data_IF_016191673790
#
_entry.id   IF_016191673790
#
_cell.length_a   1.000
_cell.length_b   1.000
_cell.length_c   1.000
_cell.angle_alpha   90.00
_cell.angle_beta   90.00
_cell.angle_gamma   90.00
#
_symmetry.space_group_name_H-M   'P 1'
#
loop_
_entity.id
_entity.type
_entity.pdbx_description
1 polymer ?
#
# COMPACT_ATOMS: atom_id res chain seq x y z
N UNK A 1 16.29 -15.14 8.63
CA UNK A 1 14.94 -15.12 7.98
C UNK A 1 13.42 -15.08 7.85
N UNK A 2 12.58 -14.30 7.53
CA UNK A 2 11.31 -14.64 7.51
C UNK A 2 10.37 -15.12 6.48
N UNK A 3 9.96 -15.80 6.92
CA UNK A 3 8.53 -16.28 5.68
C UNK A 3 7.48 -16.13 6.57
N UNK A 4 6.37 -15.60 5.75
CA UNK A 4 4.91 -15.34 5.57
C UNK A 4 4.00 -15.75 4.64
N UNK A 5 3.16 -16.47 4.85
CA UNK A 5 1.70 -16.79 3.81
C UNK A 5 0.58 -16.09 4.23
N UNK A 6 0.18 -15.20 3.97
CA UNK A 6 -1.37 -14.71 3.92
C UNK A 6 -2.33 -15.24 2.90
N UNK A 7 -3.81 -15.51 2.87
CA UNK A 7 -4.68 -16.04 2.35
C UNK A 7 -5.99 -15.17 2.62
N UNK A 8 -6.88 -14.84 1.17
CA UNK A 8 -7.76 -13.79 1.79
C UNK A 8 -8.77 -14.06 0.84
N UNK A 9 -10.13 -14.23 1.18
CA UNK A 9 -11.01 -14.75 0.18
C UNK A 9 -11.15 -13.64 -0.90
N UNK A 10 -11.70 -14.03 -1.88
CA UNK A 10 -11.67 -13.28 -2.97
C UNK A 10 -13.14 -13.31 -3.06
N UNK A 11 -14.18 -12.35 -3.29
CA UNK A 11 -15.59 -11.88 -3.69
C UNK A 11 -15.83 -12.29 -5.42
N UNK A 12 -14.52 -12.24 -6.18
CA UNK A 12 -15.03 -12.87 -7.37
C UNK A 12 -14.73 -14.29 -7.72
N UNK A 13 -14.55 -15.15 -6.13
CA UNK A 13 -14.31 -16.61 -5.81
C UNK A 13 -12.78 -17.02 -5.81
N UNK A 14 -12.43 -18.03 -5.20
CA UNK A 14 -11.35 -18.31 -4.76
C UNK A 14 -10.47 -17.63 -3.39
N UNK A 15 -9.45 -17.91 -3.18
CA UNK A 15 -8.69 -17.44 -2.37
C UNK A 15 -7.59 -16.60 -2.53
N UNK A 16 -6.77 -15.57 -2.37
CA UNK A 16 -5.52 -15.02 -2.99
C UNK A 16 -4.45 -15.15 -2.29
N UNK A 17 -3.75 -15.97 -2.07
CA UNK A 17 -2.71 -16.71 -1.51
C UNK A 17 -1.61 -15.65 -2.20
N UNK A 18 -0.48 -15.39 -0.93
CA UNK A 18 0.60 -14.61 -1.21
C UNK A 18 1.88 -15.36 0.12
N UNK A 19 2.59 -16.06 -0.59
CA UNK A 19 4.25 -15.95 0.28
C UNK A 19 5.05 -14.85 0.27
N UNK A 20 5.45 -14.68 0.95
CA UNK A 20 7.04 -13.52 0.98
C UNK A 20 8.04 -14.44 2.05
N UNK A 21 9.66 -14.25 1.39
CA UNK A 21 10.45 -14.62 1.86
C UNK A 21 11.43 -13.53 1.83
N UNK A 22 12.03 -13.14 3.02
CA UNK A 22 12.72 -11.90 3.40
C UNK A 22 14.01 -12.32 4.38
N UNK A 23 14.77 -11.60 4.25
CA UNK A 23 15.81 -11.22 5.63
C UNK A 23 15.81 -9.89 5.63
N UNK A 24 15.51 -9.38 6.64
CA UNK A 24 15.97 -8.17 7.43
C UNK A 24 17.62 -7.75 8.42
N UNK A 25 18.41 -7.17 7.80
CA UNK A 25 19.66 -7.08 8.61
C UNK A 25 19.56 -5.53 8.90
N UNK A 26 20.12 -5.22 10.36
CA UNK A 26 20.55 -3.98 10.96
C UNK A 26 19.67 -3.90 12.11
N UNK A 27 19.20 -2.72 13.11
CA UNK A 27 18.95 -2.53 14.05
C UNK A 27 17.15 -1.87 14.05
N UNK A 28 16.68 -1.71 14.76
CA UNK A 28 15.01 -0.85 14.31
C UNK A 28 15.45 0.20 14.03
N UNK A 29 16.71 0.92 14.50
CA UNK A 29 16.83 1.87 14.07
C UNK A 29 17.07 2.44 12.55
N UNK A 30 18.07 1.40 11.89
CA UNK A 30 18.62 1.68 10.67
C UNK A 30 18.67 0.44 10.72
N UNK A 31 17.29 -0.33 9.13
CA UNK A 31 17.71 -2.00 8.52
C UNK A 31 17.38 -1.85 7.14
N UNK A 32 17.52 -2.83 6.74
CA UNK A 32 17.81 -2.98 4.95
C UNK A 32 17.02 -4.08 4.99
N UNK A 33 15.72 -4.29 4.30
CA UNK A 33 15.21 -5.83 4.20
C UNK A 33 15.09 -5.97 2.53
N UNK A 34 15.36 -7.12 2.38
CA UNK A 34 15.18 -7.56 1.16
C UNK A 34 14.75 -8.56 1.07
N UNK A 35 13.90 -9.46 -0.07
CA UNK A 35 13.20 -10.53 -0.11
C UNK A 35 12.52 -10.79 -1.66
N UNK A 36 11.72 -11.81 -1.85
CA UNK A 36 10.78 -12.30 -2.69
C UNK A 36 9.41 -12.73 -2.33
N UNK A 37 8.05 -12.55 -3.18
CA UNK A 37 7.26 -12.81 -2.82
C UNK A 37 6.57 -13.46 -4.08
N UNK A 38 5.53 -14.38 -3.99
CA UNK A 38 4.67 -15.10 -4.62
C UNK A 38 3.43 -15.16 -4.78
N UNK A 39 2.28 -14.98 -5.43
CA UNK A 39 0.65 -15.33 -5.22
C UNK A 39 0.40 -15.44 -6.48
N UNK A 40 -0.97 -16.02 -6.27
CA UNK A 40 -1.85 -16.73 -6.87
C UNK A 40 -3.44 -16.42 -6.23
N UNK A 41 -4.58 -16.43 -7.14
CA UNK A 41 -5.63 -17.02 -6.50
C UNK A 41 -5.91 -17.96 -6.85
N UNK A 42 -6.54 -18.80 -5.90
CA UNK A 42 -6.57 -20.19 -5.97
C UNK A 42 -7.50 -20.52 -7.42
N UNK A 43 -8.86 -19.88 -7.63
CA UNK A 43 -9.66 -19.76 -8.35
C UNK A 43 -9.15 -19.56 -10.13
N UNK A 44 -8.71 -18.59 -10.07
CA UNK A 44 -8.50 -18.01 -11.13
C UNK A 44 -7.47 -16.59 -11.32
N UNK A 45 -6.72 -17.01 -12.79
CA UNK A 45 -5.74 -15.50 -12.38
C UNK A 45 -4.81 -16.52 -13.01
N UNK A 46 -3.44 -15.26 -13.52
CA UNK A 46 -2.03 -15.85 -13.87
C UNK A 46 -1.71 -15.49 -12.47
N UNK A 47 -0.89 -16.07 -12.07
CA UNK A 47 0.32 -16.06 -11.02
C UNK A 47 1.12 -14.84 -11.21
N UNK A 48 1.25 -14.32 -10.08
CA UNK A 48 2.54 -13.18 -9.80
C UNK A 48 3.94 -13.17 -8.99
N UNK A 49 4.73 -12.55 -9.30
CA UNK A 49 6.21 -13.10 -8.32
C UNK A 49 6.71 -11.37 -8.64
N UNK A 50 7.83 -11.35 -7.79
CA UNK A 50 8.88 -10.75 -7.02
C UNK A 50 9.91 -10.45 -6.56
N UNK A 51 10.43 -9.35 -6.72
CA UNK A 51 11.52 -9.39 -5.16
C UNK A 51 11.16 -7.56 -4.91
N UNK A 52 11.77 -7.38 -3.39
CA UNK A 52 11.73 -6.37 -3.28
C UNK A 52 13.46 -6.08 -2.37
N UNK A 53 13.39 -4.23 -2.35
CA UNK A 53 14.27 -4.47 -1.33
C UNK A 53 13.92 -2.97 -0.55
N UNK A 54 14.30 -3.12 0.63
CA UNK A 54 14.21 -1.56 1.35
C UNK A 54 15.22 -0.96 2.59
N UNK A 55 15.62 0.00 2.49
CA UNK A 55 16.45 0.55 3.65
C UNK A 55 15.55 1.88 4.59
N UNK A 56 15.22 1.27 5.92
CA UNK A 56 14.76 2.10 6.74
C UNK A 56 15.93 2.91 7.53
N UNK A 57 15.65 3.87 8.05
CA UNK A 57 16.50 4.71 9.14
C UNK A 57 15.81 5.85 9.82
N UNK A 58 15.80 5.98 10.93
CA UNK A 58 15.02 6.81 11.99
C UNK A 58 13.78 7.19 11.65
N UNK A 59 12.63 6.75 11.75
CA UNK A 59 11.27 6.94 10.32
C UNK A 59 11.84 7.33 9.20
N UNK A 60 12.57 7.27 8.52
CA UNK A 60 12.33 7.55 7.22
C UNK A 60 12.64 6.16 6.48
N UNK A 61 12.21 6.33 5.17
CA UNK A 61 12.05 4.91 4.41
C UNK A 61 12.37 4.81 3.02
N UNK A 62 13.34 4.13 1.78
CA UNK A 62 13.49 4.38 1.00
C UNK A 62 12.89 2.34 0.04
N UNK A 63 11.78 2.27 -0.24
CA UNK A 63 11.72 0.85 -1.07
C UNK A 63 11.88 1.02 -2.84
N UNK A 64 12.24 0.03 -2.99
CA UNK A 64 12.18 -0.60 -4.29
C UNK A 64 11.79 -1.94 -4.80
N UNK A 65 10.41 -2.11 -5.54
CA UNK A 65 10.21 -3.46 -5.93
C UNK A 65 10.01 -3.81 -7.65
N UNK A 66 10.10 -4.87 -8.11
CA UNK A 66 9.60 -5.36 -9.08
C UNK A 66 8.54 -6.52 -9.44
N UNK A 67 7.66 -6.55 -9.72
CA UNK A 67 6.06 -7.44 -10.01
C UNK A 67 5.70 -7.85 -11.40
N UNK A 68 6.50 -9.01 -11.68
CA UNK A 68 5.80 -9.82 -12.72
C UNK A 68 4.53 -10.28 -12.50
N UNK A 69 3.73 -10.29 -13.71
CA UNK A 69 2.55 -11.25 -13.96
C UNK A 69 2.93 -11.95 -15.24
N UNK A 70 3.12 -13.20 -15.50
CA UNK A 70 3.73 -13.62 -16.66
C UNK A 70 2.51 -13.03 -17.78
N UNK A 71 3.03 -13.35 -19.06
CA UNK A 71 1.81 -13.07 -20.32
C UNK A 71 1.09 -11.72 -20.01
N UNK A 72 1.25 -11.31 -18.93
CA UNK A 72 0.31 -9.60 -18.51
C UNK A 72 0.91 -8.67 -18.26
N UNK A 73 2.00 -8.23 -17.56
CA UNK A 73 2.96 -7.08 -17.01
C UNK A 73 3.92 -7.28 -16.48
N UNK A 74 4.98 -6.62 -16.37
CA UNK A 74 5.83 -6.17 -15.34
C UNK A 74 5.78 -4.58 -14.98
N UNK A 75 5.95 -4.57 -13.33
CA UNK A 75 5.65 -3.06 -12.89
C UNK A 75 6.90 -3.24 -11.96
N UNK A 76 8.04 -2.04 -12.31
CA UNK A 76 9.04 -1.50 -11.15
C UNK A 76 8.03 -0.69 -9.89
N UNK A 77 8.68 -0.27 -9.18
CA UNK A 77 7.70 0.81 -8.34
C UNK A 77 9.34 1.16 -7.15
N UNK A 78 9.08 2.23 -6.80
CA UNK A 78 9.84 3.22 -5.88
C UNK A 78 9.31 3.50 -4.68
N UNK A 79 9.42 3.94 -3.84
CA UNK A 79 8.15 4.48 -2.58
C UNK A 79 9.49 4.89 -1.82
N UNK A 80 9.43 6.19 -1.39
CA UNK A 80 9.91 6.78 -0.02
C UNK A 80 8.74 7.12 0.91
N UNK A 81 9.47 7.38 2.65
CA UNK A 81 8.64 8.02 3.38
C UNK A 81 9.09 8.39 4.39
N UNK A 82 8.90 9.51 4.89
CA UNK A 82 9.53 10.68 6.45
C UNK A 82 8.66 10.52 7.33
N UNK A 83 8.83 10.37 8.41
CA UNK A 83 8.19 11.11 9.65
C UNK A 83 8.49 12.76 9.41
N UNK A 84 7.58 13.07 9.60
CA UNK A 84 7.76 14.78 9.59
C UNK A 84 7.81 15.08 11.05
N UNK A 85 6.68 14.53 11.72
CA UNK A 85 6.69 14.84 12.92
C UNK A 85 6.15 13.05 13.77
N UNK A 86 6.96 13.18 15.40
CA UNK A 86 6.16 12.13 16.08
C UNK A 86 6.44 12.62 17.50
N UNK A 87 5.39 12.45 17.96
CA UNK A 87 5.35 12.46 19.64
C UNK A 87 4.21 10.91 20.27
N UNK A 88 4.37 10.86 21.29
CA UNK A 88 3.45 9.94 21.89
C UNK A 88 2.10 9.72 21.64
N UNK A 89 1.52 10.39 21.19
CA UNK A 89 -0.17 10.42 20.98
C UNK A 89 -0.11 11.02 19.41
N UNK A 90 0.62 11.50 18.67
CA UNK A 90 0.56 11.65 17.24
C UNK A 90 1.49 11.54 16.27
N UNK A 91 1.32 11.03 14.90
CA UNK A 91 2.23 10.70 14.09
C UNK A 91 1.82 11.90 13.13
N UNK A 92 2.80 12.03 11.89
CA UNK A 92 2.45 12.77 10.47
C UNK A 92 4.15 12.16 9.68
N UNK A 93 3.12 11.51 8.63
CA UNK A 93 4.24 10.97 7.73
C UNK A 93 4.06 11.37 6.42
N UNK A 94 5.20 11.74 5.56
CA UNK A 94 4.86 12.16 4.32
C UNK A 94 5.35 10.75 3.44
N UNK A 95 4.66 11.13 2.24
CA UNK A 95 5.06 9.29 1.42
C UNK A 95 5.06 9.81 -0.02
N UNK A 96 5.88 9.09 -0.94
CA UNK A 96 5.88 9.57 -2.36
C UNK A 96 6.16 8.13 -2.82
N UNK A 97 5.78 7.94 -4.10
CA UNK A 97 5.80 6.91 -4.96
C UNK A 97 5.98 6.77 -6.28
N UNK A 98 6.84 6.26 -7.05
CA UNK A 98 6.73 6.20 -8.54
C UNK A 98 6.85 5.20 -8.86
N UNK A 99 5.80 4.57 -9.91
CA UNK A 99 5.85 3.00 -10.57
C UNK A 99 5.99 2.81 -11.99
N UNK A 100 6.14 2.18 -12.55
CA UNK A 100 6.38 2.20 -14.35
C UNK A 100 6.12 0.67 -15.01
N UNK A 101 4.63 0.06 -15.12
CA UNK A 101 4.29 -0.73 -15.60
C UNK A 101 4.60 -1.01 -16.95
N UNK A 102 5.19 -1.71 -17.42
CA UNK A 102 4.94 -2.73 -18.75
C UNK A 102 4.22 -3.76 -19.46
N UNK A 103 3.49 -3.33 -19.88
CA UNK A 103 2.19 -4.66 -20.58
C UNK A 103 3.11 -5.80 -21.63
N UNK A 104 2.42 -6.79 -21.71
CA UNK A 104 2.88 -7.76 -22.34
C UNK A 104 2.75 -7.24 -24.04
N UNK A 105 1.47 -6.72 -24.55
CA UNK A 105 1.57 -5.82 -25.55
C UNK A 105 2.75 -4.73 -26.08
N UNK A 106 3.42 -4.51 -25.17
CA UNK A 106 4.86 -3.42 -25.15
C UNK A 106 4.02 -2.00 -24.58
N UNK A 107 2.73 -1.90 -24.45
CA UNK A 107 2.33 -0.48 -23.93
C UNK A 107 2.69 -0.40 -22.23
N UNK A 108 3.48 0.75 -22.46
CA UNK A 108 4.25 1.19 -20.72
C UNK A 108 3.66 2.21 -20.72
N UNK A 109 3.42 2.44 -19.16
CA UNK A 109 2.75 3.63 -18.53
C UNK A 109 3.66 3.83 -16.91
N UNK A 110 3.63 4.85 -16.94
CA UNK A 110 4.22 5.43 -15.47
C UNK A 110 3.44 5.97 -14.89
N UNK A 111 3.17 5.74 -13.07
CA UNK A 111 2.13 6.58 -12.41
C UNK A 111 3.41 7.12 -10.61
N UNK A 112 2.79 8.21 -10.47
CA UNK A 112 3.26 8.92 -9.52
C UNK A 112 2.52 9.63 -8.63
N UNK A 113 2.84 9.58 -7.12
CA UNK A 113 2.22 10.35 -5.68
C UNK A 113 2.50 10.34 -5.13
N UNK A 114 2.24 11.50 -4.54
CA UNK A 114 2.55 11.75 -2.97
C UNK A 114 1.57 12.17 -2.10
N UNK A 115 1.55 11.98 -0.43
CA UNK A 115 0.53 12.02 0.27
C UNK A 115 1.09 11.73 1.77
N UNK A 116 0.41 12.67 2.71
CA UNK A 116 0.67 12.97 4.08
C UNK A 116 -0.43 11.87 4.91
N UNK A 117 -0.06 11.30 6.12
CA UNK A 117 -0.18 10.41 6.65
C UNK A 117 -0.53 10.51 8.47
N UNK A 118 -1.27 11.29 9.02
CA UNK A 118 -1.64 11.68 10.32
C UNK A 118 -2.23 10.33 11.09
N UNK A 119 -1.31 10.05 12.30
CA UNK A 119 -1.83 8.92 12.94
C UNK A 119 -2.01 9.32 14.23
N UNK A 120 -3.33 9.17 15.30
CA UNK A 120 -3.17 9.27 16.44
C UNK A 120 -2.81 8.06 17.18
N UNK A 121 -2.75 8.14 19.07
CA UNK A 121 -2.57 6.66 19.41
C UNK A 121 -3.69 6.31 19.82
N UNK A 122 -4.94 6.59 19.71
CA UNK A 122 -5.70 6.14 19.86
C UNK A 122 -6.71 5.84 19.09
N UNK A 123 -6.50 5.41 17.79
CA UNK A 123 -6.63 4.80 16.30
C UNK A 123 -6.75 5.64 15.45
N UNK A 124 -7.24 6.75 16.06
CA UNK A 124 -7.77 7.44 15.05
C UNK A 124 -6.91 7.95 13.59
N UNK A 125 -6.66 8.62 12.43
CA UNK A 125 -6.10 8.74 11.21
C UNK A 125 -6.82 9.45 9.98
N UNK A 126 -5.99 10.21 8.94
CA UNK A 126 -6.35 11.06 8.17
C UNK A 126 -5.52 10.87 6.98
N UNK A 127 -5.44 11.01 5.80
CA UNK A 127 -4.64 10.83 4.91
C UNK A 127 -4.82 11.60 3.90
N UNK A 128 -4.24 12.02 2.74
CA UNK A 128 -4.06 13.33 1.97
C UNK A 128 -3.21 12.61 1.07
N UNK A 129 -3.81 12.42 -0.43
CA UNK A 129 -2.69 12.18 -1.13
C UNK A 129 -3.33 12.72 -2.72
N UNK A 130 -2.45 12.63 -4.04
CA UNK A 130 -2.25 13.07 -5.36
C UNK A 130 -1.57 12.01 -5.95
N UNK A 131 -2.13 11.12 -6.65
CA UNK A 131 -1.62 10.88 -8.14
C UNK A 131 -2.13 11.00 -9.35
N UNK A 132 -1.33 10.92 -10.03
CA UNK A 132 -0.74 11.30 -11.75
C UNK A 132 -0.31 10.06 -12.39
N UNK A 133 -0.89 9.86 -13.87
CA UNK A 133 -0.43 8.58 -14.60
C UNK A 133 -0.25 9.91 -15.79
N UNK A 134 1.15 10.82 -16.19
CA UNK A 134 1.00 11.52 -17.29
C UNK A 134 0.81 10.91 -19.02
N UNK A 135 -0.56 11.66 -19.36
CA UNK A 135 -1.10 11.40 -20.75
C UNK A 135 -2.49 10.95 -20.09
N UNK A 136 -2.89 10.33 -18.76
CA UNK A 136 -4.03 9.98 -18.73
C UNK A 136 -4.76 10.61 -17.63
N UNK A 137 -4.43 11.37 -16.76
CA UNK A 137 -5.08 12.12 -15.89
C UNK A 137 -4.34 11.82 -14.43
N UNK A 138 -4.96 12.84 -13.60
CA UNK A 138 -4.86 12.76 -12.11
C UNK A 138 -6.02 12.94 -11.10
N UNK A 139 -5.59 12.32 -9.66
CA UNK A 139 -6.61 11.90 -8.80
C UNK A 139 -6.18 12.60 -6.99
N UNK A 140 -6.82 12.85 -6.65
CA UNK A 140 -6.87 13.39 -5.22
C UNK A 140 -7.29 12.10 -4.63
N UNK A 141 -6.62 11.36 -3.02
CA UNK A 141 -7.37 10.65 -2.42
C UNK A 141 -7.42 11.39 -0.92
N UNK A 142 -8.44 11.16 -0.12
CA UNK A 142 -8.32 11.41 1.13
C UNK A 142 -9.24 10.56 2.47
N UNK A 143 -8.60 10.50 3.37
CA UNK A 143 -8.81 9.05 3.94
C UNK A 143 -9.14 9.62 5.35
N UNK A 144 -9.79 8.99 5.96
CA UNK A 144 -10.15 8.98 7.71
C UNK A 144 -10.59 7.91 8.00
N UNK A 145 -9.85 7.25 9.48
CA UNK A 145 -9.99 6.34 10.10
C UNK A 145 -10.45 6.82 11.63
N UNK A 146 -11.69 5.77 11.88
CA UNK A 146 -11.89 6.67 13.54
C UNK A 146 -11.82 4.89 14.25
N UNK A 147 -11.14 4.86 15.35
CA UNK A 147 -11.26 3.72 16.21
C UNK A 147 -12.54 3.77 17.11
N UNK A 148 -13.80 3.42 16.77
CA UNK A 148 -14.94 3.17 17.70
C UNK A 148 -15.00 2.62 18.56
N UNK A 149 -13.98 1.75 19.17
CA UNK A 149 -14.06 0.78 20.10
C UNK A 149 -12.43 -0.01 20.23
N UNK A 150 -11.85 -0.14 21.47
CA UNK A 150 -10.85 -0.52 21.54
C UNK A 150 -10.85 -1.39 22.93
N UNK A 151 -10.39 -2.54 23.15
CA UNK A 151 -9.82 -3.34 24.68
C UNK A 151 -8.75 -3.67 24.20
N UNK A 152 -8.32 -4.34 24.65
CA UNK A 152 -6.91 -5.31 25.05
C UNK A 152 -7.01 -6.53 23.64
N UNK A 153 -8.33 -7.19 23.97
CA UNK A 153 -8.39 -8.42 22.62
C UNK A 153 -8.92 -7.71 21.23
N UNK A 154 -9.76 -7.18 21.02
CA UNK A 154 -10.47 -6.69 19.94
C UNK A 154 -10.47 -4.94 19.84
N UNK A 155 -10.31 -4.56 18.71
CA UNK A 155 -10.64 -3.26 18.14
C UNK A 155 -11.50 -3.30 17.18
N UNK A 156 -12.41 -2.36 16.93
CA UNK A 156 -13.60 -1.90 15.67
C UNK A 156 -13.04 -0.58 15.19
N UNK A 157 -13.01 -0.72 13.95
CA UNK A 157 -12.23 0.65 13.16
C UNK A 157 -13.07 1.06 12.15
N UNK A 158 -13.33 2.00 12.06
CA UNK A 158 -14.10 2.34 10.89
C UNK A 158 -13.53 3.07 9.70
N UNK A 159 -13.17 2.84 9.05
CA UNK A 159 -12.67 3.87 7.60
C UNK A 159 -13.55 4.49 6.62
N UNK A 160 -12.96 5.87 6.24
CA UNK A 160 -14.22 6.43 4.73
C UNK A 160 -12.89 7.00 3.94
N UNK A 161 -13.16 6.65 2.72
CA UNK A 161 -12.41 7.39 1.72
C UNK A 161 -12.95 7.70 0.47
N UNK A 162 -12.55 9.11 0.02
CA UNK A 162 -13.11 9.57 -1.20
C UNK A 162 -12.04 9.52 -1.96
N UNK A 163 -12.03 9.22 -3.47
CA UNK A 163 -11.11 10.03 -4.65
C UNK A 163 -12.06 10.92 -5.84
N UNK A 164 -11.30 12.02 -5.50
CA UNK A 164 -11.71 12.99 -6.52
C UNK A 164 -10.65 12.76 -7.92
N UNK A 165 -11.20 12.78 -8.95
CA UNK A 165 -10.58 13.03 -10.44
C UNK A 165 -10.22 14.57 -10.75
N UNK A 166 -9.21 14.82 -10.40
CA UNK A 166 -9.04 16.41 -10.86
C UNK A 166 -8.86 16.51 -12.35
N UNK A 167 -8.23 15.84 -13.13
CA UNK A 167 -8.08 15.47 -14.95
C UNK A 167 -8.08 14.07 -15.50
N UNK A 168 -8.43 14.05 -16.83
CA UNK A 168 -8.46 12.96 -17.45
C UNK A 168 -9.76 12.51 -17.89
N UNK A 169 -10.29 11.17 -18.52
CA UNK A 169 -11.52 10.88 -19.20
C UNK A 169 -12.45 10.34 -17.68
N UNK A 170 -12.19 11.17 -16.72
CA UNK A 170 -13.10 10.69 -15.30
C UNK A 170 -13.03 11.89 -14.67
N UNK A 171 -12.39 13.05 -15.17
CA UNK A 171 -12.73 14.51 -14.59
C UNK A 171 -13.65 14.77 -13.69
N UNK A 172 -13.65 15.40 -12.74
CA UNK A 172 -15.33 15.76 -11.76
C UNK A 172 -15.58 14.48 -11.35
N UNK A 173 -15.27 13.37 -11.55
CA UNK A 173 -15.86 12.40 -10.33
C UNK A 173 -15.60 12.18 -9.27
N UNK A 174 -16.14 11.18 -8.43
CA UNK A 174 -15.38 11.79 -6.68
C UNK A 174 -16.00 10.03 -6.85
N UNK A 175 -15.43 9.26 -6.41
CA UNK A 175 -15.48 7.55 -5.55
C UNK A 175 -15.43 8.14 -4.39
N UNK A 176 -16.68 7.43 -3.50
CA UNK A 176 -16.97 7.26 -2.23
C UNK A 176 -16.78 5.72 -1.38
N UNK A 177 -16.15 5.47 -0.69
CA UNK A 177 -15.69 4.42 0.33
C UNK A 177 -15.55 4.56 1.60
N UNK A 178 -16.60 3.28 1.97
CA UNK A 178 -16.79 2.82 3.80
C UNK A 178 -16.21 1.67 3.70
N UNK A 179 -15.66 1.64 5.25
CA UNK A 179 -15.35 0.04 5.72
C UNK A 179 -15.21 -0.30 7.11
N UNK A 180 -15.49 -1.19 7.51
CA UNK A 180 -15.42 -1.31 8.86
C UNK A 180 -14.89 -2.62 9.41
N UNK A 181 -13.80 -2.92 10.24
CA UNK A 181 -13.12 -3.83 10.56
C UNK A 181 -13.40 -4.34 12.27
N UNK A 182 -13.08 -5.82 12.46
CA UNK A 182 -12.40 -6.42 13.37
C UNK A 182 -11.23 -7.20 13.81
N UNK A 183 -10.52 -6.49 14.66
CA UNK A 183 -9.05 -7.11 14.66
C UNK A 183 -9.64 -7.91 16.22
N UNK A 184 -9.65 -8.91 16.14
CA UNK A 184 -9.54 -9.98 17.44
C UNK A 184 -7.88 -10.56 17.52
N UNK A 185 -7.30 -10.45 19.17
CA UNK A 185 -6.07 -11.00 19.27
C UNK A 185 -6.60 -12.06 20.05
N UNK A 186 -5.49 -13.48 20.43
CA UNK A 186 -5.48 -14.17 21.07
C UNK A 186 -4.34 -14.57 21.26
#
# INVERSE_FOLDING_TARGET
MNIQGNAVSNPAGGQDVTVTAGKQFGSDNANITAGAFAGSNTLRGPPNAGVFASANANGHSLSVSKTVVPGVSATTSHAASANLFRNDQHSVNAQAFSSATKLNDGFQFKQHGAGLNYNNANGHGASIGVNKIPGFGSSMDVGARANIFQNPNTSFDVMANSRTHLSGPFQGKTNFGVSAGITKRF
#
